data_IF_693482652574
#
_entry.id   IF_693482652574
#
_cell.length_a   1.000
_cell.length_b   1.000
_cell.length_c   1.000
_cell.angle_alpha   90.00
_cell.angle_beta   90.00
_cell.angle_gamma   90.00
#
_symmetry.space_group_name_H-M   'P 1'
#
loop_
_entity.id
_entity.type
_entity.pdbx_description
1 polymer ?
#
# COMPACT_ATOMS: atom_id res chain seq x y z
N UNK A 1 -38.62 18.47 -30.02
CA UNK A 1 -37.31 19.53 -31.27
C UNK A 1 -36.32 19.17 -30.54
N UNK A 2 -36.28 19.16 -28.96
CA UNK A 2 -34.51 19.17 -28.13
C UNK A 2 -33.83 17.91 -28.16
N UNK A 3 -34.30 16.70 -28.80
CA UNK A 3 -33.65 15.78 -28.84
C UNK A 3 -32.58 15.68 -29.83
N UNK A 4 -32.99 16.13 -31.44
CA UNK A 4 -32.47 15.97 -32.34
C UNK A 4 -30.92 16.86 -32.50
N UNK A 5 -31.27 18.01 -31.89
CA UNK A 5 -29.53 18.81 -31.86
C UNK A 5 -28.83 18.31 -30.76
N UNK A 6 -29.00 17.48 -30.00
CA UNK A 6 -27.52 16.44 -29.20
C UNK A 6 -27.03 15.45 -30.44
N UNK A 7 -27.66 15.04 -31.51
CA UNK A 7 -26.85 14.10 -31.91
C UNK A 7 -25.82 14.28 -32.96
N UNK A 8 -24.53 14.13 -32.34
CA UNK A 8 -22.99 14.13 -32.38
C UNK A 8 -22.50 13.83 -34.15
N UNK A 9 -23.43 12.77 -34.19
CA UNK A 9 -23.18 12.55 -35.93
C UNK A 9 -24.06 13.08 -37.00
N UNK A 10 -25.05 14.06 -36.97
CA UNK A 10 -25.76 15.07 -37.19
C UNK A 10 -26.87 14.75 -38.58
N UNK A 11 -26.26 13.61 -38.55
CA UNK A 11 -27.86 12.50 -39.54
C UNK A 11 -29.05 12.92 -39.30
N UNK A 12 -29.11 13.05 -38.27
CA UNK A 12 -31.08 13.41 -38.03
C UNK A 12 -31.49 15.09 -37.95
N UNK A 13 -30.30 15.67 -37.80
CA UNK A 13 -30.67 16.78 -37.99
C UNK A 13 -30.46 17.21 -39.49
N UNK A 14 -29.76 17.07 -40.42
CA UNK A 14 -29.87 16.86 -42.21
C UNK A 14 -31.19 16.37 -42.80
N UNK A 15 -31.62 15.24 -41.86
CA UNK A 15 -32.64 14.57 -42.42
C UNK A 15 -34.08 15.31 -42.10
N UNK A 16 -34.25 15.91 -40.75
CA UNK A 16 -34.92 16.94 -40.59
C UNK A 16 -34.89 18.25 -41.63
N UNK A 17 -33.82 18.77 -41.58
CA UNK A 17 -33.32 19.82 -42.42
C UNK A 17 -33.89 19.48 -43.66
N UNK A 18 -34.15 18.31 -44.23
CA UNK A 18 -34.08 18.46 -45.63
C UNK A 18 -35.99 18.25 -45.94
N UNK A 19 -36.04 18.20 -45.00
CA UNK A 19 -38.00 17.92 -44.46
C UNK A 19 -38.99 19.12 -44.39
N UNK A 20 -37.90 20.45 -44.12
CA UNK A 20 -38.12 21.67 -44.09
C UNK A 20 -38.36 22.38 -42.52
N UNK A 21 -37.79 21.25 -41.37
CA UNK A 21 -37.47 21.63 -40.23
C UNK A 21 -36.17 21.95 -39.77
N UNK A 22 -36.71 23.68 -39.71
CA UNK A 22 -35.15 23.95 -39.21
C UNK A 22 -34.81 23.76 -37.51
N UNK A 23 -33.74 22.91 -37.51
CA UNK A 23 -32.69 22.36 -36.36
C UNK A 23 -31.69 22.87 -36.38
N UNK A 24 -31.24 23.77 -35.45
CA UNK A 24 -30.12 25.04 -34.99
C UNK A 24 -29.64 23.34 -34.25
N UNK A 25 -28.24 22.89 -35.12
CA UNK A 25 -27.36 22.03 -34.71
C UNK A 25 -26.34 23.18 -34.04
N UNK A 26 -25.90 22.72 -32.60
CA UNK A 26 -25.00 23.42 -32.10
C UNK A 26 -23.26 22.59 -31.74
N UNK A 27 -22.91 22.72 -33.01
CA UNK A 27 -21.57 21.76 -32.85
C UNK A 27 -20.91 21.90 -31.84
N UNK A 28 -20.13 21.29 -30.49
CA UNK A 28 -18.95 22.34 -29.82
C UNK A 28 -18.47 22.40 -30.02
N UNK A 29 -17.67 23.66 -29.60
CA UNK A 29 -16.39 23.86 -30.39
C UNK A 29 -15.43 23.46 -29.68
N UNK A 30 -14.92 22.49 -30.54
CA UNK A 30 -13.61 21.91 -29.85
C UNK A 30 -12.69 22.67 -29.13
N UNK A 31 -12.43 23.19 -28.07
CA UNK A 31 -11.16 23.85 -28.13
C UNK A 31 -10.13 23.71 -29.02
N UNK A 32 -8.94 24.26 -29.54
CA UNK A 32 -7.96 24.40 -30.59
C UNK A 32 -6.90 23.58 -29.15
N UNK A 33 -5.87 22.40 -30.43
CA UNK A 33 -5.11 22.05 -29.49
C UNK A 33 -4.24 22.97 -28.76
N UNK A 34 -3.93 22.93 -27.88
CA UNK A 34 -2.97 23.60 -26.92
C UNK A 34 -1.84 23.09 -27.23
N UNK A 35 -0.82 23.85 -27.90
CA UNK A 35 0.47 23.73 -28.51
C UNK A 35 1.23 23.73 -27.25
N UNK A 36 1.16 23.94 -26.19
CA UNK A 36 2.43 23.36 -24.86
C UNK A 36 1.87 22.18 -24.64
N UNK A 37 3.11 22.27 -24.44
CA UNK A 37 3.56 20.40 -23.69
C UNK A 37 3.26 20.81 -22.18
N UNK A 38 1.99 20.47 -21.29
CA UNK A 38 1.61 20.45 -19.83
C UNK A 38 2.78 20.06 -19.34
N UNK A 39 3.14 20.97 -18.28
CA UNK A 39 3.82 20.66 -16.96
C UNK A 39 3.27 19.51 -16.29
N UNK A 40 4.07 18.08 -16.61
CA UNK A 40 3.53 16.74 -16.53
C UNK A 40 4.16 16.89 -15.32
N UNK A 41 4.75 17.66 -14.49
CA UNK A 41 5.47 17.02 -13.05
C UNK A 41 5.02 17.92 -12.12
N UNK A 42 4.16 19.16 -12.65
CA UNK A 42 2.99 19.80 -11.53
C UNK A 42 1.94 18.95 -11.44
N UNK A 43 1.59 18.57 -12.76
CA UNK A 43 0.21 17.99 -12.32
C UNK A 43 0.23 16.94 -11.57
N UNK A 44 1.36 15.81 -11.58
CA UNK A 44 1.76 14.77 -11.15
C UNK A 44 1.96 14.70 -9.69
N UNK A 45 2.38 16.04 -9.43
CA UNK A 45 2.62 16.23 -7.82
C UNK A 45 1.37 17.02 -7.28
N UNK A 46 0.16 17.57 -8.05
CA UNK A 46 -1.04 17.36 -7.80
C UNK A 46 -2.18 16.45 -7.17
N UNK A 47 -1.98 15.90 -7.99
CA UNK A 47 -2.72 14.36 -8.36
C UNK A 47 -1.75 13.83 -6.72
N UNK A 48 -0.50 13.34 -6.73
CA UNK A 48 -0.10 13.03 -5.72
C UNK A 48 -0.70 13.07 -3.73
N UNK A 49 -0.62 14.61 -4.24
CA UNK A 49 -1.38 15.36 -2.95
C UNK A 49 -2.71 14.92 -2.51
N UNK A 50 -3.53 14.70 -3.37
CA UNK A 50 -4.88 14.54 -3.42
C UNK A 50 -4.71 12.97 -3.12
N UNK A 51 -4.30 11.98 -3.55
CA UNK A 51 -4.00 10.54 -3.27
C UNK A 51 -3.69 10.53 -2.08
N UNK A 52 -2.27 11.00 -1.21
CA UNK A 52 -1.49 11.02 -0.45
C UNK A 52 -3.12 11.35 1.08
N UNK A 53 -4.09 12.55 0.73
CA UNK A 53 -4.72 13.21 1.31
C UNK A 53 -5.75 12.44 1.59
N UNK A 54 -5.89 10.98 0.68
CA UNK A 54 -7.74 10.12 0.41
C UNK A 54 -6.59 8.56 0.92
N UNK A 55 -5.67 8.40 1.31
CA UNK A 55 -4.75 7.35 1.49
C UNK A 55 -5.27 7.36 2.74
N UNK A 56 -6.23 6.19 3.08
CA UNK A 56 -6.26 5.33 4.33
C UNK A 56 -5.13 4.28 4.85
N UNK A 57 -4.72 4.15 6.16
CA UNK A 57 -3.51 3.38 6.12
C UNK A 57 -3.99 1.90 6.66
N UNK A 58 -3.66 1.07 5.79
CA UNK A 58 -4.46 -0.03 5.69
C UNK A 58 -3.51 -1.12 7.03
N UNK A 59 -3.54 -1.47 7.71
CA UNK A 59 -3.07 -1.93 8.73
C UNK A 59 -2.71 -3.33 8.61
N UNK A 60 -1.27 -3.47 8.70
CA UNK A 60 -0.44 -4.73 8.06
C UNK A 60 -0.94 -5.81 8.69
N UNK A 61 -1.37 -6.83 8.35
CA UNK A 61 -2.09 -8.22 8.70
C UNK A 61 -1.12 -9.01 9.50
N UNK A 62 -1.56 -9.79 10.52
CA UNK A 62 -1.03 -10.48 11.28
C UNK A 62 -0.34 -11.99 10.26
N UNK A 63 0.85 -12.34 10.09
CA UNK A 63 0.97 -13.24 9.26
C UNK A 63 0.02 -14.52 9.63
N UNK A 64 -0.22 -15.62 8.17
CA UNK A 64 -1.30 -16.57 8.53
C UNK A 64 -0.72 -17.64 9.27
N UNK A 65 0.64 -17.95 9.16
CA UNK A 65 1.40 -19.14 10.18
C UNK A 65 0.95 -18.71 11.60
N UNK A 66 0.88 -17.53 11.90
CA UNK A 66 0.22 -17.12 13.79
C UNK A 66 -0.26 -18.15 14.20
N UNK A 67 -2.00 -18.38 13.37
CA UNK A 67 -2.88 -18.99 13.38
C UNK A 67 -3.44 -18.92 14.70
N UNK A 68 -3.13 -18.12 15.26
CA UNK A 68 -4.32 -17.98 16.59
C UNK A 68 -5.81 -17.31 16.69
N UNK A 69 -6.42 -17.46 17.53
CA UNK A 69 -8.30 -17.36 17.11
C UNK A 69 -7.63 -15.72 17.71
N UNK A 70 -8.46 -14.93 16.92
CA UNK A 70 -8.97 -13.14 17.75
C UNK A 70 -8.50 -12.22 17.37
N UNK A 71 -8.67 -11.24 17.52
CA UNK A 71 -8.15 -9.44 17.05
C UNK A 71 -7.07 -9.75 16.92
N UNK A 72 -5.81 -10.30 16.39
CA UNK A 72 -4.60 -9.92 16.77
C UNK A 72 -3.78 -8.68 15.25
N UNK A 73 -3.42 -7.82 15.83
CA UNK A 73 -3.29 -6.88 15.14
C UNK A 73 -1.67 -6.83 15.80
N UNK A 74 -0.66 -6.62 14.55
CA UNK A 74 0.41 -6.21 14.40
C UNK A 74 0.64 -4.80 15.23
N UNK A 75 1.47 -4.52 16.33
CA UNK A 75 1.86 -3.81 16.88
C UNK A 75 2.43 -2.65 16.34
N UNK A 76 1.77 -1.20 16.23
CA UNK A 76 2.31 -0.42 15.71
C UNK A 76 2.60 0.98 16.66
N UNK A 77 3.75 1.63 16.27
CA UNK A 77 4.51 2.56 17.49
C UNK A 77 3.99 3.85 17.49
N UNK A 78 3.61 5.18 17.65
CA UNK A 78 3.00 6.47 18.13
C UNK A 78 2.91 6.65 16.78
N UNK A 79 4.23 6.74 15.48
CA UNK A 79 4.58 6.92 14.36
C UNK A 79 3.85 6.65 13.28
N UNK A 80 3.23 5.67 13.55
CA UNK A 80 2.01 4.35 12.49
C UNK A 80 3.81 3.47 11.68
N UNK A 81 5.28 3.48 12.06
CA UNK A 81 5.56 2.20 11.96
C UNK A 81 5.16 1.46 12.61
N UNK A 82 4.93 0.38 11.81
CA UNK A 82 4.49 -0.88 12.41
C UNK A 82 5.57 -2.23 12.40
N UNK A 83 5.84 -2.51 13.59
CA UNK A 83 6.68 -3.83 13.99
C UNK A 83 6.35 -4.83 12.77
N UNK A 84 6.63 -4.59 11.61
CA UNK A 84 6.97 -5.86 10.83
C UNK A 84 8.34 -5.71 9.95
N UNK A 85 9.19 -6.89 10.10
CA UNK A 85 10.34 -6.83 9.36
C UNK A 85 10.71 -8.45 8.60
N UNK A 86 10.29 -8.08 7.33
CA UNK A 86 10.25 -9.38 5.80
C UNK A 86 12.29 -9.36 5.66
N UNK A 87 12.89 -10.04 5.64
CA UNK A 87 14.77 -10.03 5.33
C UNK A 87 14.69 -11.14 4.83
N UNK A 88 15.60 -10.95 3.64
CA UNK A 88 16.21 -12.03 3.00
C UNK A 88 17.39 -11.97 2.64
N UNK A 89 17.90 -12.81 2.71
CA UNK A 89 19.20 -13.43 2.71
C UNK A 89 19.35 -14.57 1.58
N UNK A 90 20.60 -14.20 0.24
CA UNK A 90 20.62 -14.51 -0.32
C UNK A 90 21.70 -14.51 -1.28
N UNK A 91 22.64 -16.04 -0.91
CA UNK A 91 23.89 -16.65 -1.37
C UNK A 91 24.21 -16.94 -2.39
N UNK A 92 24.62 -16.38 -3.42
CA UNK A 92 24.55 -17.42 -4.80
C UNK A 92 25.62 -18.22 -5.36
N UNK A 93 26.58 -18.07 -3.92
CA UNK A 93 27.77 -18.97 -4.72
C UNK A 93 27.48 -20.77 -3.70
N UNK A 94 26.34 -20.17 -2.81
CA UNK A 94 26.23 -21.61 -1.84
C UNK A 94 24.73 -22.05 -2.55
N UNK A 95 24.15 -21.51 -3.51
CA UNK A 95 23.02 -21.56 -3.82
C UNK A 95 21.76 -21.38 -2.52
N UNK A 96 22.03 -20.32 -1.41
CA UNK A 96 21.15 -20.74 -0.42
C UNK A 96 20.29 -19.27 -0.62
N UNK A 97 18.93 -19.29 -0.78
CA UNK A 97 17.50 -18.35 -0.31
C UNK A 97 17.55 -18.44 0.74
N UNK A 98 17.51 -17.93 2.20
CA UNK A 98 16.80 -17.81 3.58
C UNK A 98 16.17 -16.74 3.42
N UNK A 99 14.96 -16.86 4.01
CA UNK A 99 14.25 -15.52 4.74
C UNK A 99 13.47 -15.54 6.29
N UNK A 100 13.80 -14.52 6.40
CA UNK A 100 13.36 -14.33 8.06
C UNK A 100 12.01 -13.37 8.66
N UNK A 101 11.02 -13.69 8.78
CA UNK A 101 10.05 -12.80 8.94
C UNK A 101 9.81 -12.33 10.45
N UNK A 102 9.94 -11.46 10.92
CA UNK A 102 9.16 -10.94 12.09
C UNK A 102 8.64 -9.66 12.39
N UNK A 103 7.52 -10.29 13.51
CA UNK A 103 6.13 -9.25 13.34
C UNK A 103 6.67 -9.22 15.46
N UNK A 104 5.72 -8.17 15.97
CA UNK A 104 5.35 -7.75 17.30
C UNK A 104 3.90 -7.73 16.80
N UNK A 105 3.63 -8.67 17.57
CA UNK A 105 1.65 -8.74 17.84
C UNK A 105 1.00 -8.49 18.83
N UNK A 106 0.47 -8.03 18.90
CA UNK A 106 -0.89 -7.46 20.09
C UNK A 106 -1.69 -8.22 19.96
N UNK A 107 -1.95 -8.87 20.90
CA UNK A 107 -3.22 -9.70 21.30
C UNK A 107 -3.84 -8.74 21.92
N UNK A 108 -5.38 -8.07 21.53
CA UNK A 108 -6.13 -7.32 22.32
C UNK A 108 -6.83 -7.98 23.01
N UNK A 109 -7.25 -9.38 22.51
CA UNK A 109 -7.80 -10.51 24.02
C UNK A 109 -7.68 -10.23 25.29
N UNK A 110 -5.99 -10.45 25.41
CA UNK A 110 -5.68 -10.86 26.37
C UNK A 110 -4.57 -10.11 26.64
N UNK A 111 -4.38 -9.20 25.84
CA UNK A 111 -3.29 -7.48 26.33
C UNK A 111 -2.27 -8.28 26.23
N UNK A 112 -1.80 -9.21 25.61
CA UNK A 112 -0.49 -9.73 25.59
C UNK A 112 0.37 -9.40 24.51
N UNK A 113 1.75 -8.86 24.89
CA UNK A 113 2.51 -9.01 23.40
C UNK A 113 3.70 -10.23 23.04
N UNK A 114 3.58 -10.60 21.66
CA UNK A 114 3.92 -11.49 21.27
C UNK A 114 5.32 -11.26 20.12
N UNK A 115 6.11 -11.56 20.07
CA UNK A 115 6.97 -11.57 19.15
C UNK A 115 6.77 -12.61 18.61
N UNK A 116 6.82 -12.81 17.14
CA UNK A 116 6.19 -13.69 16.44
C UNK A 116 7.98 -13.81 15.06
N UNK A 117 8.75 -15.08 15.04
CA UNK A 117 9.30 -15.10 13.89
C UNK A 117 8.88 -16.34 12.75
N UNK A 118 9.92 -16.01 12.23
CA UNK A 118 9.78 -17.08 11.41
C UNK A 118 10.77 -17.02 10.07
N UNK A 119 11.32 -18.57 9.86
CA UNK A 119 12.62 -18.64 9.48
C UNK A 119 12.46 -19.82 8.39
N UNK A 120 13.12 -19.91 7.40
CA UNK A 120 13.45 -20.63 6.36
C UNK A 120 14.01 -20.90 4.94
N UNK A 121 14.05 -21.83 4.41
CA UNK A 121 14.41 -21.34 3.07
C UNK A 121 13.23 -20.72 1.88
N UNK A 122 13.16 -20.01 1.07
CA UNK A 122 12.29 -19.23 0.25
C UNK A 122 11.70 -20.55 -0.59
N UNK A 123 10.47 -20.82 -0.51
CA UNK A 123 9.38 -21.61 -1.00
C UNK A 123 9.09 -22.14 -0.24
N UNK A 124 9.89 -22.79 1.01
CA UNK A 124 9.06 -23.30 2.10
C UNK A 124 8.29 -22.61 3.37
N UNK A 125 7.43 -23.51 3.98
CA UNK A 125 6.66 -23.11 5.24
C UNK A 125 7.36 -22.50 6.36
N UNK A 126 8.58 -23.23 6.44
CA UNK A 126 10.21 -22.82 7.41
C UNK A 126 9.70 -23.31 8.71
N UNK A 127 10.55 -22.59 9.63
CA UNK A 127 10.08 -22.62 11.00
C UNK A 127 9.70 -21.56 11.54
N UNK A 128 8.60 -21.69 12.87
CA UNK A 128 8.41 -20.59 13.31
C UNK A 128 8.35 -20.48 15.07
N UNK A 129 8.00 -19.55 15.96
CA UNK A 129 8.74 -19.13 17.04
C UNK A 129 7.87 -17.84 17.60
N UNK A 130 6.98 -18.33 18.79
CA UNK A 130 6.48 -16.99 19.26
C UNK A 130 6.90 -17.18 20.25
N UNK A 131 7.47 -15.99 21.05
CA UNK A 131 7.85 -15.49 22.34
C UNK A 131 6.83 -14.53 23.07
N UNK A 132 6.20 -14.93 24.05
CA UNK A 132 5.50 -14.10 24.85
C UNK A 132 6.20 -13.04 25.77
N UNK A 133 6.17 -11.57 25.73
CA UNK A 133 6.65 -10.34 26.23
C UNK A 133 6.18 -10.50 27.14
N UNK A 134 6.00 -9.82 28.62
CA UNK A 134 5.46 -9.36 29.60
C UNK A 134 4.89 -7.94 29.43
N UNK A 135 5.55 -7.12 28.64
CA UNK A 135 5.33 -5.59 28.18
C UNK A 135 5.54 -5.57 26.74
N UNK A 136 4.99 -3.96 26.37
CA UNK A 136 5.33 -3.67 24.95
C UNK A 136 6.66 -3.31 24.72
N UNK A 137 7.30 -2.80 25.93
CA UNK A 137 8.78 -2.28 25.76
C UNK A 137 10.01 -3.05 25.63
N UNK A 138 9.51 -4.72 26.34
CA UNK A 138 10.19 -5.89 26.25
C UNK A 138 10.18 -6.51 24.86
N UNK A 139 8.86 -6.37 24.28
CA UNK A 139 8.88 -6.91 23.11
C UNK A 139 9.32 -5.93 22.05
N UNK A 140 9.64 -4.90 22.46
CA UNK A 140 10.17 -3.57 21.66
C UNK A 140 11.56 -4.11 21.28
N UNK A 141 11.79 -4.01 22.51
CA UNK A 141 13.54 -4.68 23.23
C UNK A 141 13.89 -5.87 22.30
N UNK A 142 13.54 -6.87 22.26
CA UNK A 142 12.84 -8.33 21.75
C UNK A 142 13.40 -7.80 20.29
N UNK A 143 12.44 -7.36 19.77
CA UNK A 143 12.53 -7.12 18.44
C UNK A 143 13.07 -6.68 17.80
N UNK A 144 13.90 -5.41 18.25
CA UNK A 144 15.32 -4.57 18.39
C UNK A 144 16.19 -5.05 18.17
N UNK A 145 16.27 -6.30 19.55
CA UNK A 145 17.63 -7.40 19.06
C UNK A 145 17.54 -8.09 18.22
N UNK A 146 16.66 -8.24 18.32
CA UNK A 146 16.73 -9.74 16.82
C UNK A 146 16.72 -9.37 15.71
N UNK A 147 16.21 -8.32 15.21
CA UNK A 147 16.48 -7.15 14.51
C UNK A 147 18.20 -7.05 13.92
N UNK A 148 18.95 -6.36 14.66
CA UNK A 148 20.08 -6.24 15.13
C UNK A 148 21.10 -7.37 14.90
N UNK A 149 20.99 -8.58 15.24
CA UNK A 149 21.23 -9.80 15.46
C UNK A 149 21.40 -10.55 14.30
N UNK A 150 20.21 -10.01 13.32
CA UNK A 150 20.41 -10.35 11.91
C UNK A 150 20.95 -9.55 10.57
N UNK A 151 20.27 -8.29 10.78
CA UNK A 151 20.87 -7.13 10.26
C UNK A 151 22.33 -6.80 10.24
N UNK A 152 22.51 -6.44 11.33
CA UNK A 152 23.65 -5.67 12.00
C UNK A 152 22.93 -4.10 12.34
N UNK A 153 21.65 -3.59 12.10
CA UNK A 153 21.54 -2.64 12.06
C UNK A 153 20.43 -2.40 13.36
N UNK A 154 20.57 -1.15 14.02
CA UNK A 154 19.52 -0.75 14.92
C UNK A 154 18.12 -0.71 14.58
N UNK A 155 17.38 -0.95 15.42
CA UNK A 155 15.91 -0.64 14.65
C UNK A 155 15.54 0.34 15.21
N UNK A 156 15.25 1.63 14.17
CA UNK A 156 14.58 2.95 14.22
C UNK A 156 13.14 2.96 14.41
N UNK A 157 12.47 2.97 15.45
CA UNK A 157 10.95 3.00 15.28
C UNK A 157 10.53 4.25 14.79
N UNK A 158 11.68 5.18 14.61
CA UNK A 158 11.11 6.92 13.47
C UNK A 158 11.16 6.32 12.40
N UNK A 159 12.09 5.77 11.75
CA UNK A 159 12.17 5.76 10.07
C UNK A 159 12.91 6.68 9.69
N UNK A 160 13.63 7.70 10.50
CA UNK A 160 14.34 8.74 10.01
C UNK A 160 16.10 8.89 10.30
N UNK A 161 16.41 7.61 10.25
CA UNK A 161 17.92 7.43 10.39
C UNK A 161 18.30 6.15 9.81
N UNK A 162 18.74 6.26 8.07
CA UNK A 162 19.08 5.27 7.59
C UNK A 162 20.53 5.61 7.49
N UNK A 163 21.64 5.05 8.46
CA UNK A 163 22.78 4.94 8.29
C UNK A 163 23.52 3.52 7.60
#
# INVERSE_FOLDING_TARGET
MALASRQGSGRMAQVLSAAGLQVAVSSPKLAAPTTAMPDVDADARRELEKVEANAKPTPIPVHKAYSMSGENKVFAEKQGLECDALLFKVDLKRDEMRFYHLQLIHETNKDLFVLFTRWGEIGETGAFQRTPAANKEEGLKDFGKVFKEKTGNVWDPTGETFE
#
